data_IF_363405586830
#
_entry.id   IF_363405586830
#
_cell.length_a   1.000
_cell.length_b   1.000
_cell.length_c   1.000
_cell.angle_alpha   90.00
_cell.angle_beta   90.00
_cell.angle_gamma   90.00
#
_symmetry.space_group_name_H-M   'P 1'
#
loop_
_entity.id
_entity.type
_entity.pdbx_description
1 polymer ?
#
# COMPACT_ATOMS: atom_id res chain seq x y z
N UNK A 1 -9.38 -9.29 -8.46
CA UNK A 1 -9.64 -9.50 -10.04
C UNK A 1 -9.66 -7.96 -10.82
N UNK A 2 -8.39 -8.13 -12.05
CA UNK A 2 -8.71 -6.80 -12.66
C UNK A 2 -9.30 -6.54 -13.32
N UNK A 3 -9.92 -5.77 -14.51
CA UNK A 3 -11.11 -5.70 -15.64
C UNK A 3 -10.36 -5.72 -17.06
N UNK A 4 -10.21 -6.29 -18.07
CA UNK A 4 -9.52 -6.21 -19.34
C UNK A 4 -10.31 -6.57 -20.40
N UNK A 5 -9.88 -5.85 -21.54
CA UNK A 5 -10.87 -6.21 -23.29
C UNK A 5 -10.78 -8.13 -22.91
N UNK A 6 -10.31 -8.94 -22.47
CA UNK A 6 -10.49 -10.24 -22.69
C UNK A 6 -11.59 -10.87 -21.67
N UNK A 7 -11.56 -9.53 -20.57
CA UNK A 7 -13.04 -10.02 -19.51
C UNK A 7 -14.22 -9.58 -20.10
N UNK A 8 -14.52 -8.60 -20.99
CA UNK A 8 -15.05 -8.12 -21.60
C UNK A 8 -15.76 -8.41 -22.94
N UNK A 9 -14.91 -9.56 -23.85
CA UNK A 9 -14.80 -10.21 -25.45
C UNK A 9 -15.60 -11.31 -24.68
N UNK A 10 -14.90 -11.38 -23.31
CA UNK A 10 -15.84 -13.09 -23.15
C UNK A 10 -17.24 -12.74 -22.60
N UNK A 11 -17.89 -11.66 -21.59
CA UNK A 11 -18.94 -11.64 -21.00
C UNK A 11 -19.92 -10.81 -21.23
N UNK A 12 -19.67 -10.11 -22.32
CA UNK A 12 -20.44 -9.00 -23.03
C UNK A 12 -21.49 -10.09 -24.41
N UNK A 13 -21.01 -10.86 -24.40
CA UNK A 13 -21.89 -11.66 -25.89
C UNK A 13 -22.71 -12.20 -25.14
N UNK A 14 -22.63 -12.68 -23.73
CA UNK A 14 -23.48 -14.16 -23.05
C UNK A 14 -24.89 -13.16 -22.56
N UNK A 15 -24.15 -11.81 -22.37
CA UNK A 15 -25.10 -10.87 -21.62
C UNK A 15 -26.12 -10.06 -22.77
N UNK A 16 -25.56 -10.30 -24.19
CA UNK A 16 -26.20 -9.65 -25.38
C UNK A 16 -26.33 -7.70 -24.97
N UNK A 17 -25.16 -7.04 -23.87
CA UNK A 17 -24.81 -5.49 -23.74
C UNK A 17 -23.96 -5.71 -22.62
N UNK A 18 -23.68 -4.62 -23.19
CA UNK A 18 -22.08 -3.84 -22.25
C UNK A 18 -22.27 -4.72 -20.46
N UNK A 19 -21.59 -4.85 -19.63
CA UNK A 19 -21.12 -5.22 -18.66
C UNK A 19 -21.33 -4.00 -17.92
N UNK A 20 -22.35 -4.07 -16.63
CA UNK A 20 -21.86 -2.86 -15.83
C UNK A 20 -20.92 -3.61 -14.74
N UNK A 21 -19.56 -2.98 -14.32
CA UNK A 21 -18.65 -3.67 -13.60
C UNK A 21 -19.12 -3.50 -11.95
N UNK A 22 -19.45 -4.45 -11.19
CA UNK A 22 -18.78 -4.03 -9.64
C UNK A 22 -17.52 -4.52 -9.48
N UNK A 23 -16.45 -3.60 -9.24
CA UNK A 23 -15.08 -4.23 -8.95
C UNK A 23 -14.77 -3.75 -7.44
N UNK A 24 -14.44 -5.64 -7.26
CA UNK A 24 -13.84 -5.78 -5.85
C UNK A 24 -12.83 -5.22 -5.21
N UNK A 25 -12.47 -3.78 -5.13
CA UNK A 25 -11.04 -3.26 -4.64
C UNK A 25 -12.06 -1.80 -4.52
N UNK A 26 -11.50 -1.03 -2.75
CA UNK A 26 -10.57 -1.62 -2.20
C UNK A 26 -11.05 -2.74 -0.74
N UNK A 27 -12.19 -3.26 -0.86
CA UNK A 27 -12.96 -4.08 -0.02
C UNK A 27 -11.92 -4.76 0.16
N UNK A 28 -11.69 -4.96 1.93
CA UNK A 28 -11.20 -5.47 2.75
C UNK A 28 -12.21 -7.13 3.65
N UNK A 29 -13.57 -7.37 3.19
CA UNK A 29 -13.95 -8.06 4.44
C UNK A 29 -13.67 -9.41 4.19
N UNK A 30 -12.84 -10.24 3.40
CA UNK A 30 -12.56 -11.32 3.45
C UNK A 30 -11.07 -11.20 4.15
N UNK A 31 -10.16 -9.89 4.60
CA UNK A 31 -8.95 -10.09 5.24
C UNK A 31 -8.71 -8.71 5.67
N UNK A 32 -9.70 -8.49 6.98
CA UNK A 32 -10.55 -7.26 7.60
C UNK A 32 -9.31 -6.97 8.37
N UNK A 33 -7.90 -8.11 8.99
CA UNK A 33 -7.02 -7.67 9.55
C UNK A 33 -6.11 -6.80 8.94
N UNK A 34 -6.69 -6.48 7.44
CA UNK A 34 -5.52 -5.20 6.50
C UNK A 34 -6.42 -4.00 5.74
N UNK A 35 -5.69 -2.94 6.05
CA UNK A 35 -5.88 -1.71 4.77
C UNK A 35 -5.69 -1.72 3.54
N UNK A 36 -6.48 -1.47 2.65
CA UNK A 36 -6.04 -1.58 1.55
C UNK A 36 -5.80 -0.03 0.42
N UNK A 37 -4.79 0.08 1.53
CA UNK A 37 -4.14 1.55 0.72
C UNK A 37 -3.92 2.06 -0.52
N UNK A 38 -3.23 1.14 -1.34
CA UNK A 38 -2.49 0.94 -1.78
C UNK A 38 -3.17 1.88 -3.54
N UNK A 39 -2.13 2.24 -4.46
CA UNK A 39 -2.75 2.67 -5.92
C UNK A 39 -3.67 1.56 -6.61
N UNK A 40 -4.71 2.41 -7.39
CA UNK A 40 -5.14 1.47 -8.06
C UNK A 40 -5.14 1.61 -9.81
N UNK A 41 -4.97 -0.19 -9.85
CA UNK A 41 -4.17 -0.46 -11.37
C UNK A 41 -4.53 -1.19 -11.43
N UNK A 42 -4.17 -2.13 -12.92
CA UNK A 42 -4.58 -3.63 -13.52
C UNK A 42 -5.71 -3.71 -14.54
N UNK A 43 -6.95 -2.29 -14.10
CA UNK A 43 -7.71 -2.55 -15.19
C UNK A 43 -7.28 -2.00 -16.71
N UNK A 44 -8.33 -2.54 -17.65
CA UNK A 44 -7.59 -2.41 -19.47
C UNK A 44 -7.52 -0.46 -19.42
N UNK A 45 -6.92 0.54 -19.45
CA UNK A 45 -6.84 1.48 -20.09
C UNK A 45 -7.98 2.14 -21.65
N UNK A 46 -8.34 0.74 -22.09
CA UNK A 46 -8.75 0.81 -23.35
C UNK A 46 -10.18 0.24 -23.37
N UNK A 47 -10.72 0.11 -22.50
CA UNK A 47 -11.97 -1.03 -22.23
C UNK A 47 -13.30 0.16 -22.11
N UNK A 48 -13.02 1.36 -22.39
CA UNK A 48 -14.20 2.77 -22.25
C UNK A 48 -15.56 2.11 -22.47
N UNK A 49 -15.38 1.90 -24.35
CA UNK A 49 -16.04 1.66 -24.82
C UNK A 49 -17.23 0.18 -24.93
N UNK A 50 -16.32 -0.72 -24.30
CA UNK A 50 -17.01 -1.93 -23.66
C UNK A 50 -17.46 -2.43 -22.51
N UNK A 51 -18.03 -1.44 -21.82
CA UNK A 51 -18.86 -1.26 -20.59
C UNK A 51 -19.46 -0.35 -20.40
N UNK A 52 -20.80 -0.44 -19.53
CA UNK A 52 -21.82 0.46 -19.04
C UNK A 52 -21.66 1.46 -18.37
N UNK A 53 -20.72 1.15 -16.95
CA UNK A 53 -20.73 1.70 -16.31
C UNK A 53 -19.21 0.99 -15.38
N UNK A 54 -18.95 1.29 -14.54
CA UNK A 54 -17.86 0.70 -13.38
C UNK A 54 -18.15 1.59 -12.07
N UNK A 55 -18.01 0.44 -10.87
CA UNK A 55 -18.42 1.21 -9.82
C UNK A 55 -17.19 0.08 -8.92
N UNK A 56 -16.65 0.36 -7.55
CA UNK A 56 -16.14 -0.22 -6.74
C UNK A 56 -16.56 -0.17 -5.67
N UNK A 57 -16.19 -1.50 -4.86
CA UNK A 57 -16.79 -1.84 -3.41
C UNK A 57 -15.82 -1.70 -2.55
N UNK A 58 -15.63 -0.32 -1.61
CA UNK A 58 -14.74 0.16 -0.39
C UNK A 58 -14.34 -1.33 0.41
N UNK A 59 -13.88 -0.39 1.34
CA UNK A 59 -13.84 -1.32 2.90
C UNK A 59 -14.61 -0.89 3.38
N UNK A 60 -14.53 -1.14 4.88
CA UNK A 60 -15.89 -1.09 6.04
C UNK A 60 -15.58 0.33 6.12
N UNK A 61 -14.40 0.47 6.33
CA UNK A 61 -13.30 1.87 6.90
C UNK A 61 -13.85 2.81 5.43
N UNK A 62 -14.34 4.11 5.76
CA UNK A 62 -14.99 4.62 4.46
C UNK A 62 -14.53 5.89 4.29
N UNK A 63 -13.79 6.44 5.22
CA UNK A 63 -12.47 7.46 5.26
C UNK A 63 -11.53 6.88 4.36
N UNK A 64 -10.56 5.90 5.03
CA UNK A 64 -9.54 5.02 4.31
C UNK A 64 -9.89 4.82 2.72
N UNK A 65 -11.16 4.20 2.35
CA UNK A 65 -11.30 3.66 0.97
C UNK A 65 -11.70 5.33 0.42
N UNK A 66 -11.38 6.57 0.73
CA UNK A 66 -11.26 7.67 -0.13
C UNK A 66 -9.83 7.48 -1.14
N UNK A 67 -9.43 7.10 -0.25
CA UNK A 67 -7.88 6.98 -1.61
C UNK A 67 -8.66 5.84 -2.76
N UNK A 68 -8.64 4.86 -2.68
CA UNK A 68 -9.06 3.87 -3.88
C UNK A 68 -10.62 4.79 -4.95
N UNK A 69 -11.17 5.28 -3.79
CA UNK A 69 -12.18 5.96 -4.73
C UNK A 69 -11.66 7.05 -5.53
N UNK A 70 -11.44 8.26 -5.37
CA UNK A 70 -10.67 8.82 -5.58
C UNK A 70 -9.77 8.35 -7.18
N UNK A 71 -8.71 7.48 -6.89
CA UNK A 71 -8.45 6.88 -8.00
C UNK A 71 -9.26 6.19 -8.83
N UNK A 72 -10.14 5.60 -8.52
CA UNK A 72 -11.26 4.85 -9.44
C UNK A 72 -12.27 6.08 -10.24
N UNK A 73 -12.52 6.79 -9.92
CA UNK A 73 -12.69 8.65 -10.04
C UNK A 73 -12.58 8.98 -11.13
N UNK A 74 -11.02 9.19 -11.22
CA UNK A 74 -9.81 9.69 -12.08
C UNK A 74 -9.89 8.75 -13.25
N UNK A 75 -9.66 7.26 -12.94
CA UNK A 75 -9.83 6.17 -13.99
C UNK A 75 -10.85 6.56 -14.72
N UNK A 76 -12.06 6.55 -14.34
CA UNK A 76 -13.10 6.47 -14.98
C UNK A 76 -13.61 7.21 -15.92
N UNK A 77 -13.06 8.59 -15.36
CA UNK A 77 -13.34 10.10 -16.07
C UNK A 77 -12.44 10.20 -17.38
N UNK A 78 -11.20 9.35 -17.38
CA UNK A 78 -10.64 9.74 -18.11
C UNK A 78 -9.11 8.13 -18.08
N UNK A 79 -10.06 6.95 -18.62
CA UNK A 79 -8.79 5.79 -18.81
C UNK A 79 -8.10 5.91 -19.57
N UNK A 80 -7.76 6.47 -20.78
CA UNK A 80 -6.79 6.65 -21.51
C UNK A 80 -5.34 7.19 -20.96
N UNK A 81 -5.70 8.48 -20.53
CA UNK A 81 -4.94 9.38 -19.57
C UNK A 81 -4.46 8.86 -18.00
N UNK A 82 -5.72 7.70 -17.59
CA UNK A 82 -5.22 7.62 -15.78
C UNK A 82 -3.60 7.15 -15.59
N UNK A 83 -3.52 7.63 -14.59
CA UNK A 83 -1.79 7.19 -14.26
C UNK A 83 -2.23 6.96 -12.66
N UNK A 84 -1.65 6.01 -12.15
CA UNK A 84 -1.91 4.99 -11.66
C UNK A 84 -1.14 5.73 -10.07
N UNK A 85 0.30 5.92 -10.22
CA UNK A 85 0.58 6.65 -9.33
C UNK A 85 0.61 7.92 -8.70
N UNK A 86 0.00 8.64 -9.97
CA UNK A 86 0.21 10.33 -10.02
C UNK A 86 -1.34 10.64 -9.51
N UNK A 87 -2.42 9.98 -9.46
CA UNK A 87 -3.64 9.42 -8.71
C UNK A 87 -3.72 9.13 -7.72
N UNK A 88 -2.56 8.26 -7.41
CA UNK A 88 -2.85 8.09 -5.75
C UNK A 88 -2.24 9.06 -4.60
N UNK A 89 -1.41 9.66 -5.28
CA UNK A 89 -0.28 10.76 -4.47
C UNK A 89 -0.93 11.71 -4.46
N UNK A 90 -2.36 12.05 -5.52
CA UNK A 90 -3.38 13.16 -5.27
C UNK A 90 -4.10 13.16 -5.04
N UNK A 91 -4.69 11.64 -4.06
CA UNK A 91 -5.65 11.27 -3.49
C UNK A 91 -5.28 11.09 -2.28
N UNK A 92 -3.98 10.61 -1.73
CA UNK A 92 -3.19 10.61 -0.34
C UNK A 92 -3.66 12.11 -0.08
N UNK A 93 -2.44 13.58 -0.98
CA UNK A 93 -2.78 14.81 -0.72
C UNK A 93 -4.16 15.46 -0.28
N UNK A 94 -4.71 14.57 -1.04
CA UNK A 94 -6.68 15.53 -0.81
C UNK A 94 -7.21 15.10 0.07
N UNK A 95 -6.61 13.88 1.01
CA UNK A 95 -7.14 13.52 2.06
C UNK A 95 -6.85 13.78 3.02
N UNK A 96 -5.22 14.47 3.59
CA UNK A 96 -4.44 14.66 4.59
C UNK A 96 -3.33 15.84 4.35
N UNK A 97 -3.82 17.01 3.87
CA UNK A 97 -2.98 17.79 3.13
C UNK A 97 -1.76 18.58 3.92
N UNK A 98 -2.04 18.45 5.08
CA UNK A 98 -1.41 18.74 6.20
C UNK A 98 -0.40 18.11 6.95
N UNK A 99 -0.61 16.58 6.55
CA UNK A 99 -0.33 15.32 6.76
C UNK A 99 -0.05 14.12 5.54
N UNK A 100 0.21 14.76 4.59
CA UNK A 100 0.08 13.91 3.22
C UNK A 100 1.62 13.07 3.37
N UNK A 101 3.14 13.62 3.38
CA UNK A 101 3.55 12.68 3.09
C UNK A 101 3.67 11.46 4.49
N UNK A 102 3.15 11.83 5.88
CA UNK A 102 2.40 10.73 6.52
C UNK A 102 1.70 9.83 6.40
N UNK A 103 0.86 10.23 5.41
CA UNK A 103 -0.49 9.22 4.94
C UNK A 103 0.20 8.56 3.77
N UNK A 104 1.41 8.94 3.20
CA UNK A 104 1.76 8.30 1.83
C UNK A 104 2.67 7.36 2.47
N UNK A 105 3.19 7.25 3.38
CA UNK A 105 4.23 6.66 4.32
C UNK A 105 3.54 5.55 4.35
N UNK A 106 2.77 5.59 5.11
CA UNK A 106 1.95 4.99 5.82
C UNK A 106 1.07 4.26 4.99
N UNK A 107 0.30 4.61 3.84
CA UNK A 107 -0.03 3.78 2.64
C UNK A 107 0.76 2.78 1.66
N UNK A 108 2.05 3.64 1.70
CA UNK A 108 2.82 2.48 0.94
C UNK A 108 2.81 1.18 1.41
N UNK A 109 3.01 0.95 2.74
CA UNK A 109 3.46 -0.43 3.55
C UNK A 109 2.08 -1.13 4.34
N UNK A 110 0.32 -0.45 3.96
CA UNK A 110 -0.77 -1.12 4.35
C UNK A 110 -1.43 -1.20 2.69
N UNK A 111 -1.07 -1.91 1.69
CA UNK A 111 -1.37 -2.05 0.18
C UNK A 111 -1.53 -3.58 0.23
N UNK A 112 -1.24 -4.35 0.63
CA UNK A 112 -1.34 -5.89 0.06
C UNK A 112 -1.85 -6.74 1.12
N UNK A 113 -3.45 -7.11 0.61
CA UNK A 113 -4.63 -8.27 1.57
C UNK A 113 -3.49 -9.63 1.47
N UNK A 114 -2.35 -9.54 2.03
CA UNK A 114 -1.49 -10.53 2.05
C UNK A 114 -2.36 -12.19 1.63
N UNK A 115 -1.68 -13.15 2.15
CA UNK A 115 -2.34 -14.47 1.44
C UNK A 115 -3.94 -14.52 1.71
N UNK A 116 -5.20 -15.13 0.90
CA UNK A 116 -6.07 -14.89 0.76
C UNK A 116 -6.62 -16.04 -0.04
N UNK A 117 -8.10 -16.69 0.04
CA UNK A 117 -8.66 -17.50 -0.71
C UNK A 117 -9.24 -16.95 -1.83
N UNK A 118 -8.87 -15.60 -2.18
CA UNK A 118 -9.11 -15.44 -3.67
C UNK A 118 -7.96 -15.32 -4.39
N UNK A 119 -6.48 -15.65 -3.57
CA UNK A 119 -5.50 -15.02 -4.64
C UNK A 119 -5.14 -13.31 -4.94
N UNK A 120 -5.90 -13.03 -4.34
CA UNK A 120 -5.69 -11.25 -5.08
C UNK A 120 -4.68 -11.24 -4.06
N UNK A 121 -3.74 -10.19 -4.67
CA UNK A 121 -2.57 -9.70 -4.02
C UNK A 121 -2.38 -8.61 -4.91
N UNK A 122 -1.59 -7.58 -4.53
CA UNK A 122 -0.94 -6.03 -4.19
C UNK A 122 0.37 -5.48 -4.01
N UNK A 123 1.27 -4.96 -4.71
CA UNK A 123 2.28 -4.47 -4.48
C UNK A 123 2.52 -3.54 -3.13
N UNK A 124 3.38 -3.87 -2.29
CA UNK A 124 3.32 -2.95 -1.07
C UNK A 124 4.95 -3.15 -0.88
N UNK A 125 5.15 -2.03 -0.69
CA UNK A 125 6.72 -1.72 0.52
C UNK A 125 8.18 -2.00 -0.75
N UNK A 126 7.05 -1.18 -2.26
CA UNK A 126 8.29 -1.57 -3.46
C UNK A 126 9.33 -1.01 -3.06
N UNK A 127 9.32 0.38 -2.34
CA UNK A 127 10.65 1.47 -2.73
C UNK A 127 11.73 0.53 -1.79
N UNK A 128 11.57 -0.11 -0.62
CA UNK A 128 12.45 -0.42 0.37
C UNK A 128 12.83 -1.99 0.28
N UNK A 129 12.28 -2.80 -0.66
CA UNK A 129 12.28 -4.21 -1.16
C UNK A 129 13.80 -4.33 -1.54
N UNK A 130 14.24 -3.76 -2.33
CA UNK A 130 15.76 -3.87 -2.61
C UNK A 130 16.63 -3.51 -1.85
N UNK A 131 16.53 -3.23 -1.05
CA UNK A 131 17.14 -2.57 0.35
C UNK A 131 17.28 -3.66 1.59
N UNK A 132 15.74 -4.41 1.44
CA UNK A 132 15.75 -5.69 2.70
C UNK A 132 15.96 -6.68 1.89
N UNK A 133 16.30 -6.76 0.67
CA UNK A 133 16.69 -8.31 0.05
C UNK A 133 18.17 -8.00 0.28
N UNK A 134 18.70 -6.82 -0.45
CA UNK A 134 20.39 -7.17 -0.22
C UNK A 134 20.88 -6.98 1.62
N UNK A 135 20.56 -6.56 2.56
CA UNK A 135 20.57 -6.75 3.88
C UNK A 135 20.62 -8.06 3.85
N UNK A 136 19.55 -8.87 3.90
CA UNK A 136 18.92 -10.38 4.36
C UNK A 136 20.34 -11.13 3.56
N UNK A 137 20.18 -10.64 1.98
CA UNK A 137 21.25 -11.39 1.58
C UNK A 137 22.64 -11.36 2.40
N UNK A 138 23.12 -10.47 2.03
CA UNK A 138 24.26 -10.28 3.21
C UNK A 138 24.47 -10.64 4.30
N UNK A 139 23.62 -10.74 5.05
CA UNK A 139 24.25 -11.70 6.61
C UNK A 139 23.68 -13.19 6.31
N UNK A 140 22.38 -13.15 5.54
CA UNK A 140 22.48 -15.06 5.41
C UNK A 140 23.72 -15.61 4.62
N UNK A 141 24.42 -15.41 3.73
CA UNK A 141 24.89 -15.64 2.95
C UNK A 141 26.32 -15.24 3.23
N UNK A 142 26.98 -14.73 4.38
CA UNK A 142 28.11 -14.20 4.63
C UNK A 142 28.18 -13.73 5.60
N UNK A 143 27.16 -13.88 6.24
CA UNK A 143 27.72 -13.29 7.93
C UNK A 143 27.66 -11.56 8.10
N UNK A 144 27.86 -10.80 7.09
CA UNK A 144 27.90 -9.81 6.78
C UNK A 144 27.01 -8.80 6.42
N UNK A 145 26.84 -7.27 7.47
CA UNK A 145 26.23 -6.33 7.20
C UNK A 145 26.85 -5.49 5.89
N UNK A 146 25.27 -5.27 4.63
CA UNK A 146 25.52 -4.49 3.82
C UNK A 146 25.22 -3.21 4.21
N UNK A 147 26.46 -1.92 4.22
CA UNK A 147 26.26 -1.28 5.00
C UNK A 147 25.11 0.29 4.34
N UNK A 148 24.98 -0.16 2.81
CA UNK A 148 24.41 0.83 2.42
C UNK A 148 22.62 0.52 2.92
N UNK A 149 22.53 -0.86 2.59
CA UNK A 149 21.20 -1.06 2.98
C UNK A 149 21.00 -1.19 4.17
N UNK A 150 21.31 -1.48 4.85
CA UNK A 150 21.63 -1.04 6.39
C UNK A 150 20.86 0.04 6.44
N UNK A 151 21.63 1.40 6.03
CA UNK A 151 20.82 2.88 6.23
C UNK A 151 19.92 3.00 5.84
N UNK A 152 19.68 2.69 4.91
CA UNK A 152 18.47 2.79 3.75
C UNK A 152 16.89 1.74 4.85
N UNK A 153 17.55 0.92 5.22
CA UNK A 153 16.38 0.14 6.01
C UNK A 153 15.97 0.88 7.65
N UNK A 154 16.90 1.16 7.96
CA UNK A 154 16.85 2.12 9.52
C UNK A 154 16.50 3.67 8.92
N UNK A 155 16.45 4.09 7.89
CA UNK A 155 15.66 5.29 7.60
C UNK A 155 14.38 5.10 7.30
N UNK A 156 14.65 3.95 6.75
CA UNK A 156 12.75 3.37 6.72
C UNK A 156 11.73 3.40 8.00
N UNK A 157 12.75 2.07 9.03
CA UNK A 157 12.58 2.27 10.52
C UNK A 157 11.98 3.42 10.80
N UNK A 158 12.85 4.73 10.92
CA UNK A 158 12.88 5.83 11.26
C UNK A 158 11.27 6.73 10.33
N UNK A 159 11.33 6.28 9.40
CA UNK A 159 10.42 6.93 8.44
C UNK A 159 8.80 6.64 9.31
N UNK A 160 8.64 5.13 9.31
CA UNK A 160 7.28 4.33 9.97
C UNK A 160 7.11 4.74 11.01
N UNK A 161 7.89 4.98 11.90
CA UNK A 161 7.77 5.91 13.51
C UNK A 161 7.36 6.75 13.39
N UNK A 162 8.07 7.83 12.79
CA UNK A 162 7.68 9.38 12.57
C UNK A 162 5.94 9.40 11.87
N UNK A 163 5.80 8.85 10.73
CA UNK A 163 4.82 8.91 10.23
C UNK A 163 3.70 7.90 11.01
N UNK A 164 3.86 7.39 11.81
CA UNK A 164 2.72 6.52 12.80
C UNK A 164 2.04 7.79 13.48
N UNK A 165 3.47 8.26 14.68
CA UNK A 165 3.10 9.43 15.63
C UNK A 165 2.97 10.77 15.00
N UNK A 166 2.96 11.11 14.22
CA UNK A 166 2.27 12.63 13.27
C UNK A 166 1.09 12.00 12.47
N UNK A 167 0.85 11.05 12.49
CA UNK A 167 -0.77 10.84 12.06
C UNK A 167 -1.93 10.76 13.16
N UNK A 168 -1.04 10.18 14.24
CA UNK A 168 -1.55 9.84 15.65
C UNK A 168 -1.68 11.73 16.20
N UNK A 169 -0.62 11.94 16.01
CA UNK A 169 -0.73 13.84 16.49
C UNK A 169 -1.75 14.54 15.41
N UNK A 170 -2.05 14.46 14.27
CA UNK A 170 -2.53 15.03 13.26
C UNK A 170 -4.00 16.08 13.38
N UNK A 171 -4.37 15.80 14.97
CA UNK A 171 -5.29 16.82 15.34
C UNK A 171 -6.54 16.70 14.79
N UNK A 172 -7.51 17.57 14.11
CA UNK A 172 -8.53 17.43 13.77
C UNK A 172 -8.41 17.61 11.96
N UNK A 173 -7.67 17.90 11.75
CA UNK A 173 -7.76 17.44 9.87
C UNK A 173 -8.53 16.48 9.68
N UNK A 174 -8.59 15.37 9.79
CA UNK A 174 -9.77 14.10 9.26
C UNK A 174 -9.70 13.01 10.42
N UNK A 175 -10.51 13.48 11.57
CA UNK A 175 -10.64 12.51 12.84
C UNK A 175 -11.23 11.62 12.12
N UNK A 176 -12.38 11.39 11.07
CA UNK A 176 -12.62 9.94 11.04
C UNK A 176 -12.18 8.66 10.60
N UNK A 177 -11.34 9.29 10.08
CA UNK A 177 -10.02 8.85 9.13
C UNK A 177 -9.07 8.31 9.91
N UNK A 178 -8.68 8.94 10.85
CA UNK A 178 -8.17 8.76 12.13
C UNK A 178 -7.92 7.87 13.05
N UNK A 179 -9.40 7.78 13.11
CA UNK A 179 -10.59 6.99 14.24
C UNK A 179 -10.64 5.61 13.81
N UNK A 180 -10.66 5.70 12.83
CA UNK A 180 -10.71 4.17 11.85
C UNK A 180 -9.09 3.87 11.59
N UNK A 181 -7.94 4.07 10.92
CA UNK A 181 -6.83 3.51 11.08
C UNK A 181 -6.26 3.65 11.97
N UNK A 182 -6.52 4.20 13.34
CA UNK A 182 -5.90 4.24 14.34
C UNK A 182 -5.20 2.73 14.88
N UNK A 183 -6.05 1.78 15.07
CA UNK A 183 -5.26 0.29 15.23
C UNK A 183 -3.79 0.13 14.49
N UNK A 184 -4.18 0.19 13.27
CA UNK A 184 -3.18 -0.27 12.26
C UNK A 184 -1.55 0.74 12.17
N UNK A 185 -2.21 2.33 12.48
CA UNK A 185 -1.24 3.06 13.16
C UNK A 185 -0.11 2.82 14.25
N UNK A 186 -0.85 2.14 15.18
CA UNK A 186 -0.14 1.97 16.74
C UNK A 186 0.67 0.55 16.07
N UNK A 187 -0.09 -0.63 15.34
CA UNK A 187 0.87 -1.76 15.23
C UNK A 187 2.02 -1.25 14.30
N UNK A 188 1.77 -0.27 13.08
CA UNK A 188 2.64 0.09 12.52
C UNK A 188 4.18 0.67 12.64
N UNK A 189 3.48 1.52 14.06
CA UNK A 189 4.91 2.16 14.50
C UNK A 189 5.82 0.73 15.16
N UNK A 190 5.11 -0.41 16.25
CA UNK A 190 5.42 -1.26 16.87
C UNK A 190 6.73 -1.93 15.58
N UNK A 191 6.48 -1.85 13.97
CA UNK A 191 6.99 -2.54 13.45
C UNK A 191 8.23 -1.87 13.28
N UNK A 192 8.31 -0.96 13.01
CA UNK A 192 9.24 0.35 12.84
C UNK A 192 10.26 0.21 14.30
N UNK A 193 9.34 0.64 15.11
CA UNK A 193 10.42 0.10 16.55
C UNK A 193 11.14 -1.26 16.45
N UNK A 194 10.44 -2.37 15.91
CA UNK A 194 10.89 -3.56 16.41
C UNK A 194 12.01 -3.93 14.96
N UNK A 195 11.85 -3.29 13.81
CA UNK A 195 12.56 -3.26 12.61
C UNK A 195 14.47 -2.78 13.24
N UNK A 196 14.19 -1.73 14.14
CA UNK A 196 14.96 -0.33 14.33
C UNK A 196 15.62 -1.25 15.38
N UNK A 197 15.14 -2.10 16.04
CA UNK A 197 15.94 -3.01 17.18
C UNK A 197 16.90 -4.13 16.52
N UNK A 198 16.12 -4.92 15.91
CA UNK A 198 16.94 -5.63 15.00
C UNK A 198 17.85 -5.40 14.11
N UNK A 199 17.75 -3.99 13.73
CA UNK A 199 19.07 -3.59 13.30
C UNK A 199 20.32 -3.31 14.04
N UNK A 200 19.85 -3.16 15.19
CA UNK A 200 20.86 -2.86 16.51
C UNK A 200 21.81 -3.42 16.69
N UNK A 201 20.76 -5.09 17.14
CA UNK A 201 21.10 -6.54 17.58
C UNK A 201 22.42 -7.17 16.27
N UNK A 202 22.24 -6.80 15.13
CA UNK A 202 22.50 -7.49 14.15
C UNK A 202 23.93 -6.59 14.49
N UNK A 203 23.96 -5.08 14.09
CA UNK A 203 25.13 -4.79 13.95
C UNK A 203 26.39 -4.88 15.83
N UNK A 204 25.38 -4.88 17.03
CA UNK A 204 26.27 -5.31 18.47
C UNK A 204 26.83 -6.04 17.90
N UNK A 205 26.34 -7.44 17.16
CA UNK A 205 26.85 -8.96 16.88
C UNK A 205 27.86 -8.99 16.42
N UNK A 206 28.23 -8.09 15.87
CA UNK A 206 29.28 -7.60 14.26
C UNK A 206 30.46 -7.45 15.10
N UNK A 207 30.44 -6.31 16.03
CA UNK A 207 31.11 -5.28 16.86
C UNK A 207 31.40 -6.64 17.90
N UNK A 208 30.81 -7.15 18.49
CA UNK A 208 31.37 -8.48 19.41
C UNK A 208 32.15 -9.45 18.87
N UNK A 209 31.67 -9.93 17.19
CA UNK A 209 32.13 -11.07 16.82
C UNK A 209 33.85 -10.50 16.41
N UNK A 210 34.35 -9.26 15.99
CA UNK A 210 35.31 -8.36 15.95
C UNK A 210 35.83 -8.37 17.11
N UNK A 211 35.67 -7.99 18.48
CA UNK A 211 36.48 -8.14 19.45
C UNK A 211 36.87 -9.74 20.30
N UNK A 212 36.39 -10.81 19.84
CA UNK A 212 36.52 -11.46 20.19
C UNK A 212 37.41 -12.40 19.70
N UNK A 213 36.92 -12.29 17.88
CA UNK A 213 38.56 -12.98 16.62
C UNK A 213 39.75 -12.21 17.23
#
# INVERSE_FOLDING_TARGET
ATIDKSTLDFVNPLLKRKAYIWWNFPVSDYVQDHLLLGPVYGNGLDVKDDMSAFVSNPMEHAEASKISLYSVADYTWNMENYDSETSWKHAVRDLMPLHAEYLEIFAAHNSDPGQNGHRFRREESVAIQPALSALLKAYQEKNEIDEDAYRQVAEECRKIIVAADGLLASGNENRPLITEIRPWLIQFKQVGEYGAEVLNMIRLRQQKDAFIG
#
